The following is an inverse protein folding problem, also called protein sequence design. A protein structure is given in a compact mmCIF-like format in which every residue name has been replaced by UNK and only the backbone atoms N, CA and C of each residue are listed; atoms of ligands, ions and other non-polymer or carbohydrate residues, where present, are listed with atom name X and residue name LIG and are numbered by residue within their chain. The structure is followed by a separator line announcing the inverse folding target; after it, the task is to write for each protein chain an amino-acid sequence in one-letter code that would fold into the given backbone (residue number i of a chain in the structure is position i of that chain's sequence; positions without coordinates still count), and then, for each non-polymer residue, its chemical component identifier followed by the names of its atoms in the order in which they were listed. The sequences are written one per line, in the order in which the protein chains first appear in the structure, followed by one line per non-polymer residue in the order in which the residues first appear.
data_IF_136309784588
#
_entry.id   IF_136309784588
#
_cell.length_a   1.000
_cell.length_b   1.000
_cell.length_c   1.000
_cell.angle_alpha   90.00
_cell.angle_beta   90.00
_cell.angle_gamma   90.00
#
_symmetry.space_group_name_H-M   'P 1'
#
loop_
_entity.id
_entity.type
_entity.pdbx_description
1 polymer ?
#
# COMPACT_ATOMS: atom_id res chain seq x y z
N UNK A 1 -5.01 -16.37 2.99
CA UNK A 1 -5.34 -14.91 3.84
C UNK A 1 -6.33 -14.37 3.65
N UNK A 2 -7.04 -13.79 4.39
CA UNK A 2 -7.95 -12.70 4.87
C UNK A 2 -7.83 -11.44 4.14
N UNK A 3 -7.88 -10.45 2.91
CA UNK A 3 -8.38 -9.57 2.63
C UNK A 3 -9.01 -8.30 3.56
N UNK A 4 -8.68 -7.83 4.31
CA UNK A 4 -9.29 -6.42 4.78
C UNK A 4 -9.51 -5.14 4.43
N UNK A 5 -10.34 -4.40 3.90
CA UNK A 5 -10.34 -3.35 3.42
C UNK A 5 -10.83 -2.31 4.47
N UNK A 6 -10.05 -1.32 5.10
CA UNK A 6 -10.53 -0.03 6.19
C UNK A 6 -10.50 0.93 4.93
N UNK A 7 -11.50 1.77 5.08
CA UNK A 7 -11.23 2.91 4.84
C UNK A 7 -11.16 3.92 5.66
N UNK A 8 -9.89 4.86 5.26
CA UNK A 8 -9.21 6.01 5.88
C UNK A 8 -9.93 6.59 6.58
N UNK A 9 -10.90 6.99 5.48
CA UNK A 9 -11.78 8.40 6.51
C UNK A 9 -12.65 8.36 7.14
N UNK A 10 -13.06 6.75 6.93
CA UNK A 10 -14.29 6.47 8.22
C UNK A 10 -13.70 5.75 9.18
N UNK A 11 -12.18 5.04 9.15
CA UNK A 11 -11.93 4.24 10.25
C UNK A 11 -10.94 4.73 11.08
N UNK A 12 -10.01 6.32 10.63
CA UNK A 12 -8.78 6.41 11.10
C UNK A 12 -8.67 6.54 12.71
N UNK A 13 -10.08 7.23 12.92
CA UNK A 13 -9.48 6.74 14.85
C UNK A 13 -10.12 5.87 15.72
N UNK A 14 -9.86 4.66 15.31
CA UNK A 14 -10.18 2.88 15.53
C UNK A 14 -8.42 2.54 15.16
N UNK A 15 -8.00 2.60 13.37
CA UNK A 15 -6.63 2.58 13.27
C UNK A 15 -5.85 3.32 14.09
N UNK A 16 -5.83 4.49 14.25
CA UNK A 16 -4.99 5.32 14.92
C UNK A 16 -4.47 5.26 16.89
N UNK A 17 -5.65 4.58 17.26
CA UNK A 17 -5.22 3.49 18.49
C UNK A 17 -4.61 2.43 18.52
N UNK A 18 -4.87 2.17 17.64
CA UNK A 18 -4.26 0.30 17.68
C UNK A 18 -3.21 0.61 17.21
N UNK A 19 -2.89 0.93 16.20
CA UNK A 19 -1.80 1.19 15.46
C UNK A 19 -1.17 2.77 15.55
N UNK A 20 -0.46 3.52 16.22
CA UNK A 20 0.36 4.62 17.21
C UNK A 20 1.24 4.88 16.16
N UNK A 21 1.98 4.13 15.54
CA UNK A 21 2.82 4.49 14.24
C UNK A 21 2.97 4.54 13.28
N UNK A 22 1.73 4.74 12.74
CA UNK A 22 0.87 4.65 11.26
C UNK A 22 0.58 6.52 11.38
N UNK A 23 0.64 7.20 10.28
CA UNK A 23 0.42 8.59 10.63
C UNK A 23 -0.41 9.26 9.28
N UNK A 24 -1.54 9.84 10.02
CA UNK A 24 -2.74 9.79 8.59
C UNK A 24 -2.45 10.61 7.66
N UNK A 25 -1.09 11.44 7.60
CA UNK A 25 -0.80 11.99 6.37
C UNK A 25 -0.03 11.43 5.25
N UNK A 26 0.46 10.20 5.82
CA UNK A 26 1.25 9.35 5.09
C UNK A 26 0.11 8.06 4.52
N UNK A 27 -0.95 7.88 4.86
CA UNK A 27 -1.84 6.91 4.79
C UNK A 27 -2.59 7.78 3.74
N UNK A 28 -2.82 9.03 3.45
CA UNK A 28 -3.55 10.12 2.19
C UNK A 28 -2.74 9.97 1.45
N UNK A 29 -0.70 9.99 1.50
CA UNK A 29 0.42 9.85 0.42
C UNK A 29 0.15 8.32 -0.07
N UNK A 30 0.07 7.26 0.40
CA UNK A 30 0.43 6.22 -0.47
C UNK A 30 -0.35 5.71 0.66
N UNK A 31 -0.40 3.84 -0.26
CA UNK A 31 -1.50 2.72 0.47
C UNK A 31 -0.15 2.38 1.49
N UNK A 32 -1.12 1.72 2.35
CA UNK A 32 -0.54 1.07 3.31
C UNK A 32 -1.06 0.13 3.79
N UNK A 33 -0.40 -1.31 3.95
CA UNK A 33 -0.41 -2.84 4.10
C UNK A 33 -0.16 -3.42 5.51
N UNK A 34 -1.03 -3.27 6.53
CA UNK A 34 -1.07 -4.02 7.58
C UNK A 34 -0.57 -5.50 7.63
N UNK A 35 0.48 -6.21 8.13
CA UNK A 35 0.64 -7.73 8.09
C UNK A 35 0.23 -7.97 9.49
N UNK A 36 -0.04 -9.27 9.48
CA UNK A 36 -0.35 -9.64 10.73
C UNK A 36 0.57 -10.17 11.93
N UNK A 37 1.79 -9.92 11.35
CA UNK A 37 2.86 -10.04 12.41
C UNK A 37 3.45 -8.73 12.74
N UNK A 38 2.33 -7.51 12.51
CA UNK A 38 2.83 -6.04 13.08
C UNK A 38 3.35 -5.08 12.16
N UNK A 39 4.09 -5.89 11.17
CA UNK A 39 4.85 -5.17 10.05
C UNK A 39 3.65 -4.32 9.30
N UNK A 40 4.37 -3.08 8.95
CA UNK A 40 3.70 -2.39 7.67
C UNK A 40 4.60 -1.92 6.68
N UNK A 41 3.84 -2.21 5.59
CA UNK A 41 4.79 -2.46 4.25
C UNK A 41 3.64 -1.13 3.69
N UNK A 42 4.29 -0.08 2.87
CA UNK A 42 4.31 0.88 1.70
C UNK A 42 4.06 1.00 0.80
N UNK A 43 3.23 1.78 -0.02
CA UNK A 43 3.68 2.12 -1.71
C UNK A 43 3.61 0.70 -2.29
N UNK A 44 4.64 0.49 -3.43
CA UNK A 44 4.29 -0.42 -4.16
C UNK A 44 4.57 -2.08 -3.37
N UNK A 45 5.12 -1.93 -1.94
CA UNK A 45 5.75 -3.29 -1.27
C UNK A 45 4.27 -3.88 -0.63
N UNK A 46 3.24 -2.17 -0.39
CA UNK A 46 1.88 -2.97 0.16
C UNK A 46 1.11 -3.23 -0.97
N UNK A 47 0.66 -2.65 -1.97
CA UNK A 47 0.69 -2.88 -3.48
C UNK A 47 1.02 -4.51 -3.75
N UNK A 48 2.22 -5.14 -3.71
CA UNK A 48 2.83 -7.22 -3.39
C UNK A 48 1.85 -7.25 -2.54
N UNK A 49 2.33 -7.32 -1.64
CA UNK A 49 1.29 -8.36 -0.80
C UNK A 49 -0.15 -7.86 -1.02
N UNK A 50 -0.60 -7.10 -0.86
CA UNK A 50 -2.47 -7.09 -1.69
C UNK A 50 -1.85 -8.21 -2.67
N UNK A 51 -1.24 -8.23 -3.53
CA UNK A 51 -1.48 -8.53 -4.81
C UNK A 51 -1.47 -9.92 -5.15
N UNK A 52 -0.79 -10.70 -3.79
CA UNK A 52 -0.20 -11.70 -3.50
C UNK A 52 -2.00 -12.78 -2.68
N UNK A 53 -3.00 -11.58 -2.28
CA UNK A 53 -4.12 -12.42 -1.93
C UNK A 53 -4.68 -12.64 -3.26
N UNK A 54 -4.86 -11.49 -4.79
CA UNK A 54 -5.62 -11.77 -5.22
C UNK A 54 -5.25 -12.47 -6.65
N UNK A 55 -5.35 -14.04 -6.76
CA UNK A 55 -4.50 -14.92 -7.33
C UNK A 55 -5.16 -14.31 -9.34
N UNK A 56 -5.67 -13.29 -9.12
CA UNK A 56 -6.50 -13.15 -10.45
C UNK A 56 -5.37 -11.85 -11.30
N UNK A 57 -4.60 -11.40 -10.13
CA UNK A 57 -4.03 -10.26 -10.25
C UNK A 57 -2.19 -10.35 -10.09
N UNK A 58 -1.64 -11.81 -9.73
CA UNK A 58 -0.66 -12.41 -9.88
C UNK A 58 0.32 -11.89 -11.38
N UNK A 59 -0.42 -12.07 -12.50
CA UNK A 59 0.93 -11.49 -13.55
C UNK A 59 1.13 -10.01 -13.70
N UNK A 60 0.24 -9.19 -12.69
CA UNK A 60 0.41 -7.51 -12.20
C UNK A 60 1.77 -7.80 -10.93
N UNK A 61 1.66 -9.08 -10.22
CA UNK A 61 2.77 -9.17 -9.00
C UNK A 61 3.91 -9.59 -9.91
N UNK A 62 3.95 -10.12 -10.98
CA UNK A 62 5.52 -10.32 -11.59
C UNK A 62 5.96 -8.83 -11.94
N UNK A 63 5.22 -8.59 -12.74
CA UNK A 63 5.63 -6.75 -13.21
C UNK A 63 5.98 -5.81 -12.60
N UNK A 64 5.61 -6.13 -11.09
CA UNK A 64 5.95 -5.27 -10.20
C UNK A 64 7.63 -5.83 -9.64
N UNK A 65 7.70 -7.10 -9.57
CA UNK A 65 8.49 -7.45 -9.15
C UNK A 65 10.13 -7.65 -10.13
N UNK A 66 9.58 -6.88 -11.73
CA UNK A 66 10.63 -6.56 -12.56
C UNK A 66 11.84 -5.26 -12.18
N UNK A 67 13.68 -5.41 -12.32
CA UNK A 67 14.03 -4.63 -11.52
C UNK A 67 13.66 -3.57 -12.49
N UNK A 68 13.21 -2.42 -12.20
CA UNK A 68 12.93 -0.98 -12.82
C UNK A 68 11.01 -0.35 -12.78
N UNK A 69 10.02 -1.32 -12.16
CA UNK A 69 9.15 -0.98 -11.99
C UNK A 69 8.81 -0.10 -11.04
N UNK A 70 9.54 0.08 -10.00
CA UNK A 70 9.35 0.66 -9.15
C UNK A 70 9.64 2.41 -8.89
N UNK A 71 10.62 2.43 -10.42
CA UNK A 71 11.42 3.55 -10.96
C UNK A 71 9.97 4.13 -11.96
N UNK A 72 9.76 3.48 -12.68
CA UNK A 72 8.55 3.56 -13.41
C UNK A 72 7.19 4.08 -12.73
N UNK A 73 7.11 3.46 -11.60
CA UNK A 73 5.58 3.77 -11.00
C UNK A 73 6.28 4.83 -9.71
N UNK A 74 7.31 5.68 -9.28
CA UNK A 74 7.54 6.35 -8.42
C UNK A 74 7.87 7.93 -9.71
N UNK A 75 7.98 7.48 -11.01
CA UNK A 75 8.15 8.74 -12.49
C UNK A 75 6.90 8.86 -12.37
N UNK A 76 5.70 8.37 -12.46
CA UNK A 76 4.60 8.62 -12.73
C UNK A 76 3.64 9.08 -11.95
N UNK A 77 4.20 8.83 -10.14
CA UNK A 77 3.89 9.80 -9.24
C UNK A 77 4.44 10.90 -8.82
N UNK A 78 5.49 11.12 -9.58
CA UNK A 78 6.05 12.29 -9.24
C UNK A 78 5.25 13.55 -10.39
N UNK A 79 5.13 12.79 -11.53
CA UNK A 79 4.22 13.96 -12.27
C UNK A 79 2.85 14.18 -12.30
N UNK A 80 2.28 13.80 -11.31
CA UNK A 80 0.93 14.17 -10.40
C UNK A 80 1.32 15.28 -9.51
N UNK A 81 2.60 15.32 -8.57
CA UNK A 81 2.18 16.86 -7.90
C UNK A 81 3.07 17.87 -8.47
N UNK A 82 3.04 18.21 -9.70
CA UNK A 82 3.66 19.64 -10.42
C UNK A 82 2.16 19.86 -11.20
N UNK A 83 1.59 20.19 -10.40
CA UNK A 83 0.53 21.52 -10.36
C UNK A 83 0.31 22.49 -9.48
#
# INVERSE_FOLDING_TARGET
KRLSYSDLEVRWQNLSQTHPHISLEECRREIHALLPNGATRKGLFAVREILWCLPILWPLLLITYLPGASTLVSKIYKFKQRD
#
